data_IF_799385029741
#
_entry.id   IF_799385029741
#
_cell.length_a   1.000
_cell.length_b   1.000
_cell.length_c   1.000
_cell.angle_alpha   90.00
_cell.angle_beta   90.00
_cell.angle_gamma   90.00
#
_symmetry.space_group_name_H-M   'P 1'
#
loop_
_entity.id
_entity.type
_entity.pdbx_description
1 polymer ?
#
# COMPACT_ATOMS: atom_id res chain seq x y z
N UNK A 1 -24.02 31.17 -0.47
CA UNK A 1 -22.49 31.14 -1.10
C UNK A 1 -21.31 29.94 -0.04
N UNK A 2 -22.03 30.04 1.01
CA UNK A 2 -21.06 29.09 2.17
C UNK A 2 -21.79 27.52 1.59
N UNK A 3 -22.65 27.31 1.13
CA UNK A 3 -23.10 25.79 0.86
C UNK A 3 -22.18 24.93 -0.29
N UNK A 4 -22.40 25.95 -1.28
CA UNK A 4 -21.53 25.52 -2.62
C UNK A 4 -19.83 25.39 -1.94
N UNK A 5 -19.70 25.99 -1.21
CA UNK A 5 -17.74 26.20 -1.24
C UNK A 5 -17.89 24.56 -0.15
N UNK A 6 -18.89 24.41 0.80
CA UNK A 6 -18.28 23.22 1.74
C UNK A 6 -18.67 21.84 0.70
N UNK A 7 -20.00 22.08 -0.68
CA UNK A 7 -19.89 21.07 -1.28
C UNK A 7 -18.46 20.76 -1.76
N UNK A 8 -17.87 21.87 -2.64
CA UNK A 8 -16.36 21.92 -3.43
C UNK A 8 -15.07 21.45 -2.21
N UNK A 9 -15.03 22.04 -1.23
CA UNK A 9 -14.37 21.42 0.13
C UNK A 9 -14.36 19.81 -0.40
N UNK A 10 -15.33 19.42 0.20
CA UNK A 10 -15.64 18.17 0.45
C UNK A 10 -15.27 17.01 -0.68
N UNK A 11 -15.78 18.13 -2.08
CA UNK A 11 -15.25 16.95 -3.42
C UNK A 11 -13.62 16.77 -3.32
N UNK A 12 -13.07 17.93 -3.24
CA UNK A 12 -11.80 17.73 -3.33
C UNK A 12 -10.72 16.99 -2.31
N UNK A 13 -11.52 16.90 -0.83
CA UNK A 13 -11.17 16.26 -0.17
C UNK A 13 -11.01 14.64 -0.23
N UNK A 14 -12.09 14.23 -1.10
CA UNK A 14 -12.45 12.68 -1.60
C UNK A 14 -11.56 12.03 -2.83
N UNK A 15 -11.72 13.45 -3.59
CA UNK A 15 -10.27 13.08 -4.86
C UNK A 15 -8.70 12.90 -4.04
N UNK A 16 -8.45 13.54 -3.27
CA UNK A 16 -7.38 13.22 -2.72
C UNK A 16 -7.23 12.35 -1.69
N UNK A 17 -8.21 11.64 -0.98
CA UNK A 17 -8.49 10.65 -0.49
C UNK A 17 -8.27 9.73 -1.17
N UNK A 18 -8.51 9.26 -2.19
CA UNK A 18 -9.12 8.42 -3.17
C UNK A 18 -7.68 8.05 -3.84
N UNK A 19 -6.64 9.16 -4.49
CA UNK A 19 -5.16 9.10 -4.72
C UNK A 19 -4.55 9.04 -3.40
N UNK A 20 -4.41 9.18 -2.40
CA UNK A 20 -3.54 8.58 -1.14
C UNK A 20 -4.07 6.81 -1.55
N UNK A 21 -5.09 6.47 -1.34
CA UNK A 21 -5.46 4.78 -1.09
C UNK A 21 -4.19 4.74 -2.31
N UNK A 22 -5.13 4.92 -3.77
CA UNK A 22 -4.01 3.99 -5.01
C UNK A 22 -2.55 3.92 -4.92
N UNK A 23 -2.10 5.62 -4.03
CA UNK A 23 -0.72 5.22 -3.71
C UNK A 23 -0.39 4.69 -2.45
N UNK A 24 -0.69 4.07 -1.49
CA UNK A 24 -1.06 2.85 -0.40
C UNK A 24 -0.83 1.62 -1.08
N UNK A 25 -2.05 1.42 -1.75
CA UNK A 25 -2.05 0.28 -2.75
C UNK A 25 -0.70 -0.08 -3.88
N UNK A 26 -0.38 0.68 -4.46
CA UNK A 26 1.03 0.88 -5.30
C UNK A 26 2.04 0.74 -4.26
N UNK A 27 2.68 1.70 -3.43
CA UNK A 27 3.67 0.95 -2.15
C UNK A 27 3.38 -0.25 -1.91
N UNK A 28 2.26 -0.66 -1.19
CA UNK A 28 2.76 -2.20 -0.63
C UNK A 28 2.15 -3.51 -2.07
N UNK A 29 2.28 -3.20 -2.68
CA UNK A 29 2.92 -3.93 -4.24
C UNK A 29 3.97 -3.81 -4.67
N UNK A 30 4.63 -2.69 -4.51
CA UNK A 30 6.24 -2.48 -4.69
C UNK A 30 7.05 -3.66 -3.41
N UNK A 31 6.11 -3.55 -2.32
CA UNK A 31 6.73 -4.35 -1.42
C UNK A 31 6.66 -5.56 -1.49
N UNK A 32 5.91 -6.28 -1.92
CA UNK A 32 5.21 -7.99 -2.17
C UNK A 32 5.79 -8.12 -3.76
N UNK A 33 6.38 -7.29 -4.51
CA UNK A 33 7.23 -7.46 -5.62
C UNK A 33 8.71 -7.86 -5.64
N UNK A 34 8.99 -6.69 -4.27
CA UNK A 34 10.52 -7.13 -3.59
C UNK A 34 10.50 -8.41 -2.90
N UNK A 35 9.54 -8.96 -2.20
CA UNK A 35 9.21 -10.10 -1.85
C UNK A 35 9.33 -11.49 -2.54
N UNK A 36 9.08 -11.04 -4.01
CA UNK A 36 8.87 -12.07 -4.73
C UNK A 36 7.32 -12.85 -4.70
N UNK A 37 6.60 -12.14 -4.27
CA UNK A 37 5.39 -12.04 -4.23
C UNK A 37 4.20 -11.49 -5.26
N UNK A 38 2.46 -12.15 -5.53
CA UNK A 38 2.03 -11.28 -5.81
C UNK A 38 1.43 -9.71 -5.59
N UNK A 39 1.98 -8.63 -6.15
CA UNK A 39 1.74 -7.44 -5.70
C UNK A 39 -0.26 -7.48 -5.48
N UNK A 40 -0.72 -7.87 -6.58
CA UNK A 40 -2.42 -7.67 -6.81
C UNK A 40 -2.85 -8.35 -5.61
N UNK A 41 -2.09 -9.14 -4.37
CA UNK A 41 -2.18 -9.93 -3.28
C UNK A 41 -2.46 -8.81 -2.17
N UNK A 42 -1.89 -7.70 -2.65
CA UNK A 42 -2.45 -6.41 -1.55
C UNK A 42 -4.09 -5.90 -1.27
N UNK A 43 -4.64 -6.35 -2.53
CA UNK A 43 -6.08 -5.32 -2.70
C UNK A 43 -6.88 -6.50 -1.86
N UNK A 44 -6.86 -7.99 -1.23
CA UNK A 44 -7.83 -9.10 -1.30
C UNK A 44 -7.51 -8.98 0.37
N UNK A 45 -8.20 -8.60 1.04
CA UNK A 45 -7.84 -8.35 2.66
C UNK A 45 -7.59 -9.76 3.38
N UNK A 46 -7.80 -10.95 3.50
CA UNK A 46 -7.58 -12.04 4.05
C UNK A 46 -6.34 -12.57 3.26
N UNK A 47 -5.87 -12.53 1.78
CA UNK A 47 -5.15 -13.01 1.06
C UNK A 47 -4.04 -12.04 1.55
N UNK A 48 -4.21 -10.93 1.29
CA UNK A 48 -2.89 -9.73 2.25
C UNK A 48 -2.45 -10.28 3.11
N UNK A 49 -3.40 -10.65 4.20
CA UNK A 49 -2.67 -11.34 5.49
C UNK A 49 -1.59 -11.96 5.15
N UNK A 50 -2.18 -13.05 4.48
CA UNK A 50 -1.34 -14.61 4.41
C UNK A 50 -0.20 -13.92 3.80
N UNK A 51 -0.42 -13.41 2.57
CA UNK A 51 1.12 -12.73 1.85
C UNK A 51 1.93 -12.45 2.99
N UNK A 52 1.81 -11.23 3.65
CA UNK A 52 2.05 -10.33 4.72
C UNK A 52 2.92 -11.20 5.60
N UNK A 53 1.98 -12.44 6.08
CA UNK A 53 2.73 -13.11 7.01
C UNK A 53 3.92 -14.38 6.40
N UNK A 54 3.51 -14.41 5.13
CA UNK A 54 5.02 -15.21 4.11
C UNK A 54 6.37 -14.00 4.17
N UNK A 55 5.41 -12.50 4.21
CA UNK A 55 6.76 -12.10 3.79
C UNK A 55 7.31 -11.71 5.37
N UNK A 56 6.71 -11.58 5.83
CA UNK A 56 7.43 -11.51 7.60
C UNK A 56 7.92 -12.49 8.22
N UNK A 57 7.54 -13.74 7.95
CA UNK A 57 7.86 -14.94 8.63
C UNK A 57 8.50 -15.56 7.89
N UNK A 58 9.57 -14.90 7.04
CA UNK A 58 10.87 -15.43 6.43
C UNK A 58 11.81 -14.74 6.87
N UNK A 59 12.65 -14.75 8.04
CA UNK A 59 14.05 -14.28 8.97
C UNK A 59 14.97 -14.33 7.88
N UNK A 60 15.29 -14.70 6.48
CA UNK A 60 16.28 -14.98 5.96
C UNK A 60 16.03 -14.49 4.69
N UNK A 61 16.88 -13.49 3.52
CA UNK A 61 16.97 -13.01 2.28
C UNK A 61 17.09 -11.98 1.85
N UNK A 62 16.00 -10.96 1.94
CA UNK A 62 16.34 -9.97 1.33
C UNK A 62 16.71 -8.57 2.58
N UNK A 63 15.65 -8.23 3.84
CA UNK A 63 16.04 -7.55 4.31
C UNK A 63 17.32 -7.59 5.10
N UNK A 64 17.95 -8.46 5.21
CA UNK A 64 19.53 -8.09 5.65
C UNK A 64 20.48 -7.36 4.70
N UNK A 65 19.87 -8.01 3.63
CA UNK A 65 20.66 -7.21 2.02
C UNK A 65 20.67 -6.19 1.79
N UNK A 66 19.41 -5.54 2.35
CA UNK A 66 18.91 -4.01 1.99
C UNK A 66 19.26 -3.20 3.07
N UNK A 67 18.96 -3.50 4.29
CA UNK A 67 19.17 -2.50 5.55
C UNK A 67 21.29 -2.56 6.10
N UNK A 68 21.44 -3.32 5.85
CA UNK A 68 23.25 -3.42 6.17
C UNK A 68 24.12 -3.28 4.74
N UNK A 69 23.99 -3.24 3.57
CA UNK A 69 25.08 -2.82 2.43
C UNK A 69 24.09 -1.84 1.94
N UNK A 70 24.84 -0.63 2.39
CA UNK A 70 25.32 0.47 1.17
C UNK A 70 26.41 0.36 0.35
#
# INVERSE_FOLDING_TARGET
MEDAALLGIGLIAIVFYLAIIILLIAAQWKIYSKANQPGWASLIPIYNIIVLLQIVGKPGGGFYYYVFLE
#
